data_IF_994528290026
#
_entry.id   IF_994528290026
#
_cell.length_a   1.000
_cell.length_b   1.000
_cell.length_c   1.000
_cell.angle_alpha   90.00
_cell.angle_beta   90.00
_cell.angle_gamma   90.00
#
_symmetry.space_group_name_H-M   'P 1'
#
loop_
_entity.id
_entity.type
_entity.pdbx_description
1 polymer ?
#
# COMPACT_ATOMS: atom_id res chain seq x y z
N UNK A 1 22.11 9.55 3.95
CA UNK A 1 22.41 8.10 3.46
C UNK A 1 23.40 7.93 3.83
N UNK A 2 23.13 6.34 5.11
CA UNK A 2 24.57 5.60 5.24
C UNK A 2 24.68 4.49 4.58
N UNK A 3 24.89 4.01 4.31
CA UNK A 3 24.98 2.55 3.29
C UNK A 3 24.84 1.75 3.69
N UNK A 4 25.16 1.56 4.95
CA UNK A 4 24.54 0.49 6.11
C UNK A 4 22.99 0.62 6.63
N UNK A 5 22.45 1.87 6.13
CA UNK A 5 21.32 1.93 6.55
C UNK A 5 20.13 1.55 5.51
N UNK A 6 19.65 1.15 5.32
CA UNK A 6 18.04 0.50 4.37
C UNK A 6 16.79 1.24 5.27
N UNK A 7 15.83 1.79 4.34
CA UNK A 7 14.94 2.22 4.61
C UNK A 7 13.65 1.19 3.82
N UNK A 8 12.59 1.12 4.03
CA UNK A 8 11.54 0.42 3.17
C UNK A 8 10.46 1.41 3.43
N UNK A 9 9.82 1.45 1.95
CA UNK A 9 8.68 2.40 1.62
C UNK A 9 7.83 1.65 0.96
N UNK A 10 6.21 1.38 0.96
CA UNK A 10 4.91 0.94 0.16
C UNK A 10 5.43 1.31 -1.40
N UNK A 11 5.16 0.54 -1.95
CA UNK A 11 5.52 0.84 -3.55
C UNK A 11 4.78 -0.08 -4.83
N UNK A 12 5.24 0.47 -6.07
CA UNK A 12 4.09 -0.03 -7.07
C UNK A 12 3.32 0.71 -7.56
N UNK A 13 2.93 0.22 -9.20
CA UNK A 13 2.60 1.12 -9.87
C UNK A 13 1.48 2.01 -9.56
N UNK A 14 0.41 0.59 -9.35
CA UNK A 14 -0.86 1.39 -8.82
C UNK A 14 -0.81 2.00 -7.52
N UNK A 15 -0.32 1.37 -6.35
CA UNK A 15 -0.15 2.46 -5.74
C UNK A 15 0.21 3.64 -5.83
N UNK A 16 1.38 3.79 -6.29
CA UNK A 16 1.79 5.19 -6.65
C UNK A 16 0.95 6.29 -7.33
N UNK A 17 -0.11 5.77 -8.31
CA UNK A 17 -0.76 6.26 -8.92
C UNK A 17 -1.57 6.53 -8.04
N UNK A 18 -2.30 6.24 -7.37
CA UNK A 18 -3.66 5.88 -6.32
C UNK A 18 -3.38 7.43 -5.07
N UNK A 19 -1.79 7.08 -5.00
CA UNK A 19 -1.44 8.12 -3.91
C UNK A 19 -1.56 9.31 -4.45
N UNK A 20 -0.74 9.76 -5.16
CA UNK A 20 -1.20 11.03 -6.15
C UNK A 20 -2.21 11.75 -6.56
N UNK A 21 -3.40 10.70 -6.72
CA UNK A 21 -4.86 11.14 -7.13
C UNK A 21 -5.60 11.36 -5.38
N UNK A 22 -4.96 10.50 -4.68
CA UNK A 22 -5.50 10.87 -3.26
C UNK A 22 -5.22 12.63 -2.65
N UNK A 23 -3.85 12.53 -2.85
CA UNK A 23 -3.69 13.49 -2.49
C UNK A 23 -3.77 15.10 -3.27
N UNK A 24 -4.29 14.50 -4.86
CA UNK A 24 -5.06 15.72 -5.50
C UNK A 24 -6.41 16.48 -5.21
N UNK A 25 -7.01 15.11 -4.19
CA UNK A 25 -8.05 15.65 -3.20
C UNK A 25 -9.31 14.50 -3.91
N UNK A 26 -8.84 13.47 -4.86
CA UNK A 26 -9.80 12.66 -5.07
C UNK A 26 -10.10 11.40 -4.53
N UNK A 27 -11.34 10.82 -4.44
CA UNK A 27 -12.04 9.22 -4.07
C UNK A 27 -11.30 9.01 -5.02
N UNK A 28 -10.41 7.85 -4.01
CA UNK A 28 -9.99 6.58 -4.99
C UNK A 28 -9.54 5.84 -4.16
N UNK A 29 -10.04 4.18 -4.91
CA UNK A 29 -10.28 3.11 -4.44
C UNK A 29 -8.80 2.07 -4.85
N UNK A 30 -8.44 1.19 -3.99
CA UNK A 30 -7.58 0.28 -4.61
C UNK A 30 -7.57 -1.39 -4.23
N UNK A 31 -7.60 -2.16 -5.40
CA UNK A 31 -7.76 -3.48 -5.60
C UNK A 31 -6.17 -4.18 -5.57
N UNK A 32 -5.84 -5.39 -5.30
CA UNK A 32 -4.93 -5.82 -4.91
C UNK A 32 -4.63 -7.00 -4.05
N UNK A 33 -3.81 -7.71 -4.41
CA UNK A 33 -3.69 -8.76 -3.24
C UNK A 33 -2.07 -8.57 -2.52
N UNK A 34 -2.28 -9.03 -1.14
CA UNK A 34 -0.94 -8.71 -0.62
C UNK A 34 -1.07 -9.78 0.62
N UNK A 35 0.69 -10.44 0.91
CA UNK A 35 0.54 -11.57 1.90
C UNK A 35 -0.02 -11.25 3.18
N UNK A 36 -0.41 -12.75 4.22
CA UNK A 36 -1.49 -12.54 5.29
C UNK A 36 -0.17 -12.56 6.15
N UNK A 37 1.08 -11.54 5.97
CA UNK A 37 2.10 -12.03 6.82
C UNK A 37 1.90 -10.03 7.46
N UNK A 38 3.23 -9.90 8.55
CA UNK A 38 3.64 -8.21 8.81
C UNK A 38 3.49 -7.46 7.54
N UNK A 39 4.29 -8.18 6.87
CA UNK A 39 4.57 -7.10 5.89
C UNK A 39 2.98 -6.99 4.69
N UNK A 40 2.46 -7.51 4.66
CA UNK A 40 0.73 -7.11 4.09
C UNK A 40 -0.44 -6.18 5.24
N UNK A 41 -0.34 -6.63 6.13
CA UNK A 41 -0.88 -5.66 7.54
C UNK A 41 -0.40 -4.74 7.45
N UNK A 42 1.05 -4.02 7.07
CA UNK A 42 1.68 -2.64 7.30
C UNK A 42 1.30 -2.00 6.06
N UNK A 43 1.07 -3.06 4.77
CA UNK A 43 0.72 -1.99 3.56
C UNK A 43 -0.68 -1.77 3.48
N UNK A 44 -1.38 -2.72 4.26
CA UNK A 44 -2.94 -2.10 4.27
C UNK A 44 -2.88 -0.95 5.31
N UNK A 45 -2.53 -1.15 6.42
CA UNK A 45 -2.62 -0.01 7.60
C UNK A 45 -1.56 1.65 6.46
N UNK A 46 -0.77 1.17 5.98
CA UNK A 46 -0.12 2.60 4.76
C UNK A 46 -1.29 3.08 4.31
N UNK A 47 -2.01 2.04 3.14
CA UNK A 47 -3.09 2.70 2.08
C UNK A 47 -4.25 3.18 2.81
N UNK A 48 -4.71 2.76 3.71
CA UNK A 48 -5.58 3.33 5.04
C UNK A 48 -5.13 5.10 5.51
N UNK A 49 -4.07 4.55 5.68
CA UNK A 49 -3.56 6.27 5.90
C UNK A 49 -3.24 7.88 5.04
N UNK A 50 -3.43 6.85 3.77
CA UNK A 50 -3.64 7.56 2.64
C UNK A 50 -4.99 8.11 2.13
N UNK A 51 -6.01 7.81 2.61
CA UNK A 51 -7.20 8.08 2.63
C UNK A 51 -7.43 7.34 1.29
N UNK A 52 -6.82 6.54 0.69
CA UNK A 52 -6.87 4.89 0.08
C UNK A 52 -8.03 4.56 0.34
N UNK A 53 -9.45 4.20 -0.43
CA UNK A 53 -9.86 3.43 0.09
C UNK A 53 -9.93 2.15 -0.18
N UNK A 54 -9.41 0.83 0.12
CA UNK A 54 -9.26 -0.47 0.36
C UNK A 54 -10.42 -1.07 -0.61
N UNK A 55 -11.01 -1.26 -1.90
CA UNK A 55 -11.88 -1.51 -2.00
C UNK A 55 -12.17 -3.26 -2.16
N UNK A 56 -11.03 -3.70 -2.33
CA UNK A 56 -11.05 -5.46 -2.49
C UNK A 56 -9.55 -5.64 -2.55
N UNK A 57 -8.86 -6.07 -1.12
CA UNK A 57 -8.01 -6.27 -0.62
C UNK A 57 -8.16 -7.56 -0.29
N UNK A 58 -7.34 -9.00 -1.14
CA UNK A 58 -7.38 -10.07 -0.57
C UNK A 58 -5.95 -10.42 0.11
N UNK A 59 -6.13 -10.64 1.02
CA UNK A 59 -4.75 -11.23 1.57
C UNK A 59 -4.60 -12.92 1.37
N UNK A 60 -3.68 -13.29 1.26
CA UNK A 60 -2.80 -14.66 0.08
C UNK A 60 -2.62 -15.30 1.85
N UNK A 61 -2.55 -16.63 1.73
CA UNK A 61 -1.99 -17.75 2.69
C UNK A 61 -1.26 -18.35 1.57
N UNK A 62 -0.71 -18.03 0.97
CA UNK A 62 0.64 -19.09 0.20
C UNK A 62 1.32 -19.15 1.33
N UNK A 63 1.35 -20.47 1.36
CA UNK A 63 2.72 -21.34 2.19
C UNK A 63 3.17 -22.00 1.28
#
# INVERSE_FOLDING_TARGET
SNPASRTRVPGGVALNVARTLAALGNTVGLSSRVGADREGVELLDYVTRLDITAVSIQTDNTR
#
